data_IF_258179491216
#
_entry.id   IF_258179491216
#
_cell.length_a   1.000
_cell.length_b   1.000
_cell.length_c   1.000
_cell.angle_alpha   90.00
_cell.angle_beta   90.00
_cell.angle_gamma   90.00
#
_symmetry.space_group_name_H-M   'P 1'
#
loop_
_entity.id
_entity.type
_entity.pdbx_description
1 polymer ?
#
# COMPACT_ATOMS: atom_id res chain seq x y z
N UNK A 1 -2.78 3.74 -9.22
CA UNK A 1 -2.47 4.92 -7.96
C UNK A 1 -1.68 5.32 -7.33
N UNK A 2 -0.68 4.15 -6.34
CA UNK A 2 0.41 5.07 -5.77
C UNK A 2 1.61 5.64 -6.56
N UNK A 3 1.43 5.39 -7.79
CA UNK A 3 3.25 6.13 -8.65
C UNK A 3 2.38 7.47 -8.89
N UNK A 4 1.43 7.51 -9.67
CA UNK A 4 0.30 8.88 -9.82
C UNK A 4 0.24 9.89 -8.72
N UNK A 5 0.03 9.08 -7.76
CA UNK A 5 -0.22 10.15 -6.66
C UNK A 5 1.13 10.79 -6.18
N UNK A 6 2.10 10.30 -6.20
CA UNK A 6 3.86 10.72 -5.79
C UNK A 6 4.10 11.25 -7.26
N UNK A 7 3.39 11.11 -8.53
CA UNK A 7 3.83 12.22 -9.68
C UNK A 7 3.28 13.66 -9.21
N UNK A 8 1.93 13.04 -8.67
CA UNK A 8 1.59 14.62 -8.84
C UNK A 8 1.69 15.82 -7.21
N UNK A 9 2.16 14.95 -6.19
CA UNK A 9 3.19 15.46 -5.44
C UNK A 9 4.35 16.26 -5.64
N UNK A 10 5.31 15.34 -6.70
CA UNK A 10 6.26 15.85 -7.40
C UNK A 10 6.06 17.62 -7.95
N UNK A 11 4.91 17.25 -9.09
CA UNK A 11 4.20 18.33 -9.36
C UNK A 11 3.99 19.55 -8.89
N UNK A 12 3.09 19.37 -7.56
CA UNK A 12 3.35 20.14 -6.84
C UNK A 12 4.33 21.29 -5.98
N UNK A 13 5.03 20.54 -6.11
CA UNK A 13 6.19 20.87 -5.54
C UNK A 13 6.80 22.00 -6.50
N UNK A 14 6.97 21.97 -8.12
CA UNK A 14 7.40 23.14 -8.42
C UNK A 14 7.32 24.42 -8.34
N UNK A 15 8.31 25.32 -8.06
CA UNK A 15 8.71 26.75 -7.30
C UNK A 15 7.79 27.28 -8.95
N UNK A 16 7.84 27.07 -9.99
CA UNK A 16 6.81 28.04 -10.84
C UNK A 16 5.35 27.69 -10.44
N UNK A 17 4.81 27.03 -9.47
CA UNK A 17 3.35 26.63 -9.47
C UNK A 17 2.56 27.86 -8.25
N UNK A 18 1.20 28.63 -8.56
CA UNK A 18 0.75 29.28 -7.90
C UNK A 18 0.10 28.31 -6.87
N UNK A 19 -0.05 29.05 -6.05
CA UNK A 19 -1.02 28.54 -4.25
C UNK A 19 -2.16 27.58 -4.79
N UNK A 20 -2.78 28.12 -5.59
CA UNK A 20 -4.43 27.73 -6.53
C UNK A 20 -4.05 26.25 -7.15
N UNK A 21 -2.69 26.65 -7.99
CA UNK A 21 -2.46 25.15 -8.80
C UNK A 21 -2.04 23.89 -7.99
N UNK A 22 -0.91 24.59 -6.94
CA UNK A 22 -0.15 23.38 -5.48
C UNK A 22 -1.21 22.60 -4.72
N UNK A 23 -2.37 23.79 -4.53
CA UNK A 23 -3.24 23.09 -3.95
C UNK A 23 -4.37 22.29 -4.53
N UNK A 24 -4.88 22.50 -5.83
CA UNK A 24 -5.35 21.67 -7.11
C UNK A 24 -4.55 20.23 -7.37
N UNK A 25 -3.31 20.12 -7.38
CA UNK A 25 -2.31 18.80 -7.32
C UNK A 25 -2.25 18.21 -6.14
N UNK A 26 -2.01 18.71 -4.59
CA UNK A 26 -2.21 18.26 -3.68
C UNK A 26 -3.44 17.19 -3.54
N UNK A 27 -4.55 17.90 -3.66
CA UNK A 27 -5.88 17.67 -4.12
C UNK A 27 -6.20 15.96 -4.41
N UNK A 28 -5.77 16.51 -6.23
CA UNK A 28 -5.23 14.90 -6.78
C UNK A 28 -4.65 13.68 -6.42
N UNK A 29 -3.60 14.29 -5.83
CA UNK A 29 -2.77 13.34 -5.21
C UNK A 29 -3.66 12.40 -3.83
N UNK A 30 -4.12 13.44 -3.03
CA UNK A 30 -5.31 12.82 -2.09
C UNK A 30 -6.15 11.86 -2.44
N UNK A 31 -6.81 12.74 -3.57
CA UNK A 31 -7.73 11.66 -4.60
C UNK A 31 -7.31 10.13 -4.95
N UNK A 32 -5.73 10.33 -5.38
CA UNK A 32 -5.24 8.59 -5.65
C UNK A 32 -4.93 7.98 -4.60
N UNK A 33 -4.74 8.51 -3.50
CA UNK A 33 -4.19 7.78 -2.05
C UNK A 33 -5.82 7.59 -1.65
N UNK A 34 -6.76 8.18 -1.91
CA UNK A 34 -7.85 7.74 -1.34
C UNK A 34 -8.80 6.35 -2.20
N UNK A 35 -8.47 6.62 -3.42
CA UNK A 35 -8.82 5.46 -4.27
C UNK A 35 -8.12 4.20 -4.48
N UNK A 36 -6.72 4.21 -4.25
CA UNK A 36 -5.57 3.25 -3.83
C UNK A 36 -6.34 2.24 -2.77
N UNK A 37 -6.54 3.04 -1.40
CA UNK A 37 -6.83 2.28 -0.28
C UNK A 37 -8.43 1.75 -0.37
N UNK A 38 -9.29 2.41 -1.57
CA UNK A 38 -10.40 1.89 -1.35
C UNK A 38 -10.39 0.26 -2.68
N UNK A 39 -9.21 0.59 -3.18
CA UNK A 39 -9.05 -0.71 -4.46
C UNK A 39 -8.44 -1.51 -3.28
N UNK A 40 -7.60 -1.18 -2.37
CA UNK A 40 -7.31 -2.44 -1.49
C UNK A 40 -7.75 -3.06 -0.51
N UNK A 41 -8.92 -1.87 -0.42
CA UNK A 41 -10.28 -2.36 0.78
C UNK A 41 -11.16 -3.89 -0.40
N UNK A 42 -11.44 -3.04 -1.40
CA UNK A 42 -12.40 -4.42 -2.27
C UNK A 42 -11.91 -5.61 -2.78
N UNK A 43 -10.35 -5.47 -2.92
CA UNK A 43 -9.36 -6.78 -3.38
C UNK A 43 -9.72 -7.77 -1.34
N UNK A 44 -9.24 -6.70 -0.63
CA UNK A 44 -9.50 -7.42 0.69
C UNK A 44 -10.67 -8.20 1.28
N UNK A 45 -12.09 -7.95 0.70
CA UNK A 45 -12.76 -7.89 0.22
C UNK A 45 -13.23 -9.43 -0.28
N UNK A 46 -12.59 -9.26 -1.50
CA UNK A 46 -12.88 -10.56 -3.05
C UNK A 46 -12.29 -11.33 -2.07
N UNK A 47 -11.07 -11.33 -1.44
CA UNK A 47 -10.48 -12.73 -1.25
C UNK A 47 -10.88 -13.10 0.15
N UNK A 48 -11.51 -12.31 1.20
CA UNK A 48 -12.39 -13.07 2.37
C UNK A 48 -11.29 -12.41 3.31
N UNK A 49 -10.78 -11.23 3.29
CA UNK A 49 -9.48 -11.14 3.96
C UNK A 49 -8.69 -12.42 4.21
N UNK A 50 -8.27 -13.44 3.16
CA UNK A 50 -7.11 -14.07 3.13
C UNK A 50 -5.46 -13.42 2.90
N UNK A 51 -5.33 -13.03 3.74
CA UNK A 51 -4.03 -12.22 3.66
C UNK A 51 -3.10 -12.28 5.17
N UNK A 52 -2.15 -11.74 5.47
CA UNK A 52 -1.51 -11.28 7.04
C UNK A 52 -0.87 -9.64 6.90
N UNK A 53 -1.33 -9.11 7.61
CA UNK A 53 -1.18 -7.69 8.18
C UNK A 53 -0.40 -7.55 9.19
N UNK A 54 0.61 -6.47 8.97
CA UNK A 54 1.08 -6.11 10.33
C UNK A 54 1.69 -4.69 10.64
N UNK A 55 2.19 -4.04 11.42
CA UNK A 55 2.98 -2.61 11.80
C UNK A 55 4.48 -3.06 10.98
N UNK A 56 5.22 -1.80 10.44
CA UNK A 56 6.06 -1.99 9.98
C UNK A 56 7.72 -1.61 10.82
N UNK A 57 8.08 -1.51 10.83
CA UNK A 57 9.23 -1.21 11.32
C UNK A 57 9.80 -0.19 10.66
N UNK A 58 9.92 1.11 10.60
CA UNK A 58 10.75 1.99 10.38
C UNK A 58 11.33 3.29 10.45
N UNK A 59 12.47 3.76 9.62
CA UNK A 59 13.39 4.63 9.82
C UNK A 59 12.29 6.23 9.86
N UNK A 60 11.57 5.77 9.48
CA UNK A 60 10.43 7.49 8.90
C UNK A 60 9.96 8.11 10.05
N UNK A 61 9.70 8.85 10.65
CA UNK A 61 9.58 8.98 11.58
C UNK A 61 7.68 10.01 11.29
N UNK A 62 7.43 9.56 10.21
CA UNK A 62 6.35 10.49 9.26
C UNK A 62 5.42 9.39 9.93
N UNK A 63 6.18 7.83 9.12
CA UNK A 63 5.32 6.64 8.80
C UNK A 63 5.00 5.57 10.18
N UNK A 64 6.49 6.35 11.38
CA UNK A 64 6.47 5.33 11.95
C UNK A 64 5.01 5.15 12.92
N UNK A 65 4.94 3.77 13.44
CA UNK A 65 3.68 3.10 14.11
C UNK A 65 2.62 3.07 13.40
N UNK A 66 2.55 3.60 11.85
CA UNK A 66 1.40 3.62 10.94
C UNK A 66 1.46 2.94 10.00
N UNK A 67 2.82 2.75 9.47
CA UNK A 67 2.47 1.78 8.13
C UNK A 67 2.48 0.35 8.24
N UNK A 68 1.61 -0.05 8.01
CA UNK A 68 0.94 -1.20 7.54
C UNK A 68 1.31 -1.81 6.89
N UNK A 69 1.62 -3.06 6.58
CA UNK A 69 2.47 -4.02 5.57
C UNK A 69 1.11 -4.68 5.18
N UNK A 70 0.19 -5.37 4.04
CA UNK A 70 -0.69 -6.22 4.19
C UNK A 70 -0.11 -7.32 2.95
N UNK A 71 -0.01 -8.99 3.04
CA UNK A 71 1.04 -9.62 2.03
C UNK A 71 -0.48 -11.08 1.89
N UNK A 72 -0.54 -10.69 0.13
CA UNK A 72 -1.32 -12.06 0.03
C UNK A 72 -0.07 -13.02 -0.01
N UNK A 73 -0.12 -14.33 -0.18
CA UNK A 73 0.51 -15.62 -0.18
C UNK A 73 -0.25 -16.74 -0.96
N UNK A 74 -1.62 -17.07 -0.78
CA UNK A 74 -2.39 -17.71 -1.05
C UNK A 74 -1.77 -17.85 -2.81
N UNK A 75 -1.61 -18.95 -3.41
CA UNK A 75 -1.32 -19.11 -4.51
C UNK A 75 -2.31 -19.20 -5.94
N UNK A 76 -3.60 -19.35 -5.24
CA UNK A 76 -4.77 -19.18 -5.82
C UNK A 76 -5.27 -18.18 -6.55
N UNK A 77 -4.92 -17.14 -5.05
CA UNK A 77 -5.51 -15.97 -5.38
C UNK A 77 -4.84 -15.35 -5.95
N UNK A 78 -3.29 -15.14 -6.00
CA UNK A 78 -2.17 -14.76 -6.98
C UNK A 78 -2.20 -15.12 -8.48
N UNK A 79 -2.68 -16.27 -8.60
CA UNK A 79 -3.05 -16.38 -9.91
C UNK A 79 -3.95 -15.84 -10.78
N UNK A 80 -5.16 -15.43 -9.91
CA UNK A 80 -6.18 -15.42 -10.42
C UNK A 80 -5.99 -13.70 -10.77
N UNK A 81 -5.22 -13.13 -9.63
CA UNK A 81 -4.77 -11.48 -9.69
C UNK A 81 -3.90 -11.08 -10.89
N UNK A 82 -3.37 -11.76 -11.03
CA UNK A 82 -2.11 -12.17 -12.37
C UNK A 82 -2.04 -13.17 -13.14
N UNK A 83 -3.10 -13.37 -14.06
CA UNK A 83 -3.13 -14.23 -15.19
C UNK A 83 -1.69 -14.05 -16.11
N UNK A 84 -0.90 -13.28 -16.31
CA UNK A 84 0.46 -13.23 -17.03
C UNK A 84 1.71 -14.10 -16.21
N UNK A 85 1.25 -14.25 -14.56
CA UNK A 85 2.35 -14.83 -14.05
C UNK A 85 2.45 -16.44 -14.48
N UNK A 86 1.71 -17.00 -15.28
CA UNK A 86 2.02 -18.28 -15.87
C UNK A 86 2.97 -18.57 -16.92
N UNK A 87 3.68 -17.64 -17.42
CA UNK A 87 4.23 -17.38 -18.75
C UNK A 87 5.16 -17.50 -18.16
N UNK A 88 5.91 -16.54 -16.66
CA UNK A 88 7.28 -15.93 -16.39
C UNK A 88 8.24 -17.53 -15.19
N UNK A 89 6.84 -18.63 -14.77
CA UNK A 89 7.32 -19.24 -13.50
C UNK A 89 6.86 -18.43 -12.26
N UNK A 90 6.44 -19.38 -11.47
CA UNK A 90 5.95 -18.58 -9.81
C UNK A 90 7.16 -19.05 -9.59
N UNK A 91 7.86 -18.32 -8.64
CA UNK A 91 9.05 -18.53 -7.87
C UNK A 91 8.03 -18.51 -6.22
N UNK A 92 9.17 -19.23 -4.98
CA UNK A 92 8.29 -19.33 -3.81
C UNK A 92 7.81 -17.57 -3.20
N UNK A 93 8.69 -16.91 -3.98
CA UNK A 93 8.36 -15.10 -3.25
C UNK A 93 7.85 -14.22 -3.82
N UNK A 94 7.08 -14.21 -4.93
CA UNK A 94 6.09 -13.69 -5.44
C UNK A 94 4.65 -13.25 -5.00
N UNK A 95 4.85 -12.59 -3.44
CA UNK A 95 4.07 -12.16 -2.61
C UNK A 95 3.34 -11.22 -3.36
N UNK A 96 2.07 -10.67 -3.24
CA UNK A 96 1.32 -9.67 -3.29
C UNK A 96 1.88 -8.65 -2.15
N UNK A 97 2.66 -7.59 -2.00
CA UNK A 97 3.14 -6.62 -0.87
C UNK A 97 1.82 -5.40 -1.37
N UNK A 98 1.57 -5.22 -0.32
CA UNK A 98 0.60 -3.52 -0.37
C UNK A 98 1.07 -2.91 0.80
N UNK A 99 1.02 -1.75 1.36
CA UNK A 99 0.86 -0.59 1.92
C UNK A 99 0.09 0.10 1.95
N UNK A 100 -0.64 0.45 3.70
CA UNK A 100 -1.24 1.39 3.86
C UNK A 100 -0.50 2.35 5.42
N UNK A 101 -1.37 3.20 4.91
CA UNK A 101 -1.38 4.16 6.59
C UNK A 101 -3.15 4.27 6.88
N UNK A 102 -3.94 3.88 6.04
CA UNK A 102 -5.56 4.38 6.60
C UNK A 102 -6.00 3.85 7.69
N UNK A 103 -6.07 4.48 8.59
CA UNK A 103 -6.83 4.37 9.77
C UNK A 103 -8.15 3.43 8.96
N UNK A 104 -9.01 3.70 8.05
CA UNK A 104 -10.13 2.73 7.93
C UNK A 104 -9.67 1.30 7.54
N UNK A 105 -8.70 0.89 6.80
CA UNK A 105 -7.98 -0.23 6.30
C UNK A 105 -8.18 -1.08 7.78
N UNK A 106 -7.03 -0.09 8.60
CA UNK A 106 -6.79 -0.74 9.61
C UNK A 106 -7.88 -1.12 10.94
N UNK A 107 -8.95 -0.75 10.72
CA UNK A 107 -9.94 -1.02 11.48
C UNK A 107 -10.85 -2.26 10.78
N UNK A 108 -10.55 -1.73 9.25
CA UNK A 108 -11.00 -3.27 8.70
C UNK A 108 -10.39 -4.72 9.01
N UNK A 109 -9.24 -4.40 9.00
CA UNK A 109 -7.99 -5.42 9.06
C UNK A 109 -8.17 -5.98 10.73
N UNK A 110 -8.40 -5.30 11.67
CA UNK A 110 -8.54 -5.42 13.30
C UNK A 110 -10.08 -6.25 13.25
N UNK A 111 -10.91 -5.85 12.87
CA UNK A 111 -12.33 -6.77 12.67
C UNK A 111 -12.69 -7.46 12.10
N UNK A 112 -11.34 -7.95 10.83
CA UNK A 112 -11.69 -9.86 10.66
C UNK A 112 -10.68 -10.69 11.33
N UNK A 113 -9.99 -10.06 12.10
CA UNK A 113 -8.61 -10.53 13.37
C UNK A 113 -7.15 -10.85 12.28
N UNK A 114 -6.90 -10.33 11.56
CA UNK A 114 -6.05 -10.22 10.16
C UNK A 114 -4.56 -9.29 11.13
N UNK A 115 -4.78 -8.26 11.52
CA UNK A 115 -3.66 -7.11 11.96
C UNK A 115 -3.12 -7.79 13.27
N UNK A 116 -1.88 -8.10 13.14
CA UNK A 116 -0.62 -8.65 14.03
C UNK A 116 -0.38 -7.33 15.24
N UNK A 117 -0.48 -7.26 16.52
CA UNK A 117 0.25 -6.49 17.48
C UNK A 117 1.42 -6.03 16.95
N UNK A 118 2.15 -6.82 16.97
CA UNK A 118 3.31 -6.97 16.89
C UNK A 118 4.03 -6.29 15.54
N UNK A 119 4.86 -5.65 15.58
CA UNK A 119 5.84 -4.96 14.38
C UNK A 119 6.72 -5.86 14.04
N UNK A 120 7.13 -5.67 12.50
CA UNK A 120 8.04 -6.26 12.27
C UNK A 120 8.45 -5.99 10.75
N UNK A 121 9.84 -6.32 10.79
CA UNK A 121 10.45 -5.73 9.53
C UNK A 121 9.73 -6.16 8.35
N UNK A 122 9.73 -5.17 7.65
CA UNK A 122 9.09 -4.92 6.00
C UNK A 122 9.76 -6.22 5.17
N UNK A 123 8.55 -7.24 4.23
CA UNK A 123 9.41 -7.96 2.73
C UNK A 123 10.15 -7.07 1.74
N UNK A 124 9.65 -5.91 2.12
CA UNK A 124 10.11 -5.07 1.31
C UNK A 124 11.08 -3.69 1.90
N UNK A 125 11.58 -4.00 2.78
CA UNK A 125 12.67 -3.11 4.15
C UNK A 125 13.67 -2.34 2.70
N UNK A 126 14.27 -3.08 1.89
CA UNK A 126 15.35 -2.08 1.12
C UNK A 126 14.55 -1.20 0.35
N UNK A 127 13.22 -1.11 0.07
CA UNK A 127 12.78 -0.07 -0.62
C UNK A 127 12.25 0.92 0.40
N UNK A 128 11.61 0.33 1.63
CA UNK A 128 10.51 1.19 2.82
C UNK A 128 11.62 2.11 3.03
N UNK A 129 12.88 1.66 3.84
CA UNK A 129 13.95 2.17 4.60
C UNK A 129 15.28 2.95 3.40
N UNK A 130 14.70 2.52 2.14
CA UNK A 130 15.77 3.46 1.46
C UNK A 130 14.56 5.23 1.01
N UNK A 131 13.89 4.77 0.35
CA UNK A 131 12.72 5.44 0.06
C UNK A 131 12.33 6.65 0.62
N UNK A 132 11.68 6.22 1.98
CA UNK A 132 11.27 6.99 3.05
C UNK A 132 11.77 7.27 4.23
#
# INVERSE_FOLDING_TARGET
>A
YNVSAKYWQWIARDPKNSDKECRAYLTESLNLYHNKDNATLSLLRLIDFKAESYYVRVKSQKLKDKLIEIVIKDPDILLEINAFYSVSGLNDNDYLILHTISVFIANALNANNILEDNKRKSLTDNYINQKY
#
